data_IF_212293950094
#
_entry.id   IF_212293950094
#
_cell.length_a   1.000
_cell.length_b   1.000
_cell.length_c   1.000
_cell.angle_alpha   90.00
_cell.angle_beta   90.00
_cell.angle_gamma   90.00
#
_symmetry.space_group_name_H-M   'P 1'
#
loop_
_entity.id
_entity.type
_entity.pdbx_description
1 polymer ?
#
# COMPACT_ATOMS: atom_id res chain seq x y z
N UNK A 1 -12.34 -4.18 -10.04
CA UNK A 1 -11.07 -4.55 -10.57
C UNK A 1 -11.38 -4.21 -11.89
N UNK A 2 -10.56 -2.72 -12.58
CA UNK A 2 -10.33 -2.72 -13.77
C UNK A 2 -9.48 -3.66 -14.76
N UNK A 3 -10.25 -4.69 -15.24
CA UNK A 3 -9.68 -5.88 -16.23
C UNK A 3 -9.66 -4.68 -17.10
N UNK A 4 -8.20 -4.20 -17.11
CA UNK A 4 -7.63 -3.65 -18.59
C UNK A 4 -8.16 -4.53 -20.08
N UNK A 5 -9.26 -3.71 -20.56
CA UNK A 5 -10.25 -4.34 -21.64
C UNK A 5 -9.61 -4.20 -22.77
N UNK A 6 -8.69 -5.44 -23.17
CA UNK A 6 -8.46 -5.55 -24.65
C UNK A 6 -9.53 -6.28 -25.57
N UNK A 7 -10.37 -5.38 -25.81
CA UNK A 7 -11.51 -5.63 -26.08
C UNK A 7 -12.20 -7.01 -25.86
N UNK A 8 -12.03 -7.35 -24.47
CA UNK A 8 -13.20 -8.91 -24.22
C UNK A 8 -12.76 -10.05 -24.54
N UNK A 9 -11.62 -10.05 -24.99
CA UNK A 9 -10.31 -11.20 -25.82
C UNK A 9 -9.80 -11.93 -24.67
N UNK A 10 -10.14 -13.05 -24.33
CA UNK A 10 -9.58 -14.11 -23.49
C UNK A 10 -8.43 -14.55 -24.44
N UNK A 11 -7.13 -15.21 -24.42
CA UNK A 11 -6.19 -15.77 -24.86
C UNK A 11 -6.76 -17.08 -25.30
N UNK A 12 -6.63 -17.70 -26.47
CA UNK A 12 -7.93 -18.30 -27.01
C UNK A 12 -7.28 -19.49 -27.03
N UNK A 13 -5.60 -19.38 -27.66
CA UNK A 13 -4.49 -20.17 -28.72
C UNK A 13 -2.90 -20.12 -27.31
N UNK A 14 -1.96 -21.41 -27.04
CA UNK A 14 -1.01 -21.18 -27.00
C UNK A 14 -0.12 -19.87 -27.13
N UNK A 15 -0.44 -19.55 -28.60
CA UNK A 15 0.57 -18.51 -29.42
C UNK A 15 0.40 -16.97 -28.58
N UNK A 16 -0.99 -16.89 -27.86
CA UNK A 16 -1.23 -15.85 -27.68
C UNK A 16 -0.88 -15.75 -26.14
N UNK A 17 -0.26 -16.67 -25.97
CA UNK A 17 0.83 -16.98 -24.56
C UNK A 17 2.38 -16.88 -24.81
N UNK A 18 2.77 -16.47 -26.16
CA UNK A 18 4.26 -16.05 -26.70
C UNK A 18 4.84 -15.26 -26.08
N UNK A 19 5.85 -15.23 -26.23
CA UNK A 19 7.22 -13.59 -25.85
C UNK A 19 6.99 -12.45 -26.65
N UNK A 20 5.64 -12.98 -27.54
CA UNK A 20 5.62 -11.63 -28.38
C UNK A 20 5.03 -10.54 -27.47
N UNK A 21 6.05 -9.49 -27.51
CA UNK A 21 5.70 -8.04 -26.84
C UNK A 21 4.01 -7.72 -27.15
N UNK A 22 3.63 -7.57 -28.59
CA UNK A 22 2.25 -7.48 -28.88
C UNK A 22 1.28 -8.12 -28.63
N UNK A 23 1.85 -9.76 -27.92
CA UNK A 23 0.87 -10.79 -27.20
C UNK A 23 0.25 -10.44 -26.09
N UNK A 24 -1.04 -10.65 -25.80
CA UNK A 24 -2.21 -10.59 -24.95
C UNK A 24 -1.24 -11.01 -23.36
N UNK A 25 -0.58 -12.27 -23.36
CA UNK A 25 0.43 -12.37 -22.43
C UNK A 25 1.72 -11.16 -21.31
N UNK A 26 2.28 -10.98 -23.39
CA UNK A 26 3.16 -9.80 -22.81
C UNK A 26 2.88 -8.72 -22.05
N UNK A 27 1.58 -8.20 -22.29
CA UNK A 27 0.34 -7.42 -21.66
C UNK A 27 0.61 -7.00 -20.37
N UNK A 28 0.12 -9.41 -19.60
CA UNK A 28 -0.20 -9.32 -18.13
C UNK A 28 0.99 -10.24 -17.77
N UNK A 29 1.87 -10.69 -18.80
CA UNK A 29 2.68 -11.48 -17.71
C UNK A 29 4.15 -10.81 -18.31
N UNK A 30 5.01 -10.24 -16.99
CA UNK A 30 5.77 -9.69 -16.83
C UNK A 30 6.51 -8.57 -16.14
N UNK A 31 5.92 -8.42 -14.53
CA UNK A 31 5.89 -8.29 -13.52
C UNK A 31 7.43 -8.32 -13.03
N UNK A 32 7.84 -7.80 -12.08
CA UNK A 32 9.16 -7.92 -11.60
C UNK A 32 8.75 -8.96 -10.74
N UNK A 33 10.24 -10.16 -10.37
CA UNK A 33 10.06 -10.67 -9.19
C UNK A 33 10.05 -10.20 -8.07
N UNK A 34 9.28 -10.77 -7.04
CA UNK A 34 8.99 -9.94 -5.48
C UNK A 34 10.71 -9.79 -4.87
N UNK A 35 11.27 -11.83 -4.93
CA UNK A 35 11.93 -12.10 -4.26
C UNK A 35 13.65 -11.69 -4.49
N UNK A 36 14.11 -11.15 -3.43
CA UNK A 36 15.64 -9.93 -3.28
C UNK A 36 15.05 -8.73 -3.60
N UNK A 37 13.95 -8.64 -3.68
CA UNK A 37 13.67 -7.23 -4.10
C UNK A 37 13.67 -6.12 -2.78
N UNK A 38 13.73 -4.84 -3.19
CA UNK A 38 13.58 -3.75 -1.92
C UNK A 38 12.19 -3.49 -1.94
N UNK A 39 11.51 -4.07 -0.29
CA UNK A 39 10.05 -3.63 -0.11
C UNK A 39 10.36 -2.08 0.78
N UNK A 40 9.88 -1.25 0.11
CA UNK A 40 9.96 0.02 1.62
C UNK A 40 8.58 0.51 1.59
N UNK A 41 9.02 0.37 3.31
CA UNK A 41 7.37 0.68 3.39
C UNK A 41 7.53 2.32 4.88
N UNK A 42 6.42 2.57 4.37
CA UNK A 42 5.93 4.06 4.97
C UNK A 42 4.84 3.56 6.39
N UNK A 43 5.05 3.56 7.64
CA UNK A 43 4.56 3.84 8.40
C UNK A 43 4.54 1.83 9.31
N UNK A 44 5.07 1.79 10.15
CA UNK A 44 5.00 0.63 10.81
C UNK A 44 4.16 0.21 11.95
N UNK A 45 3.05 0.29 12.31
CA UNK A 45 1.60 0.17 12.98
C UNK A 45 1.27 -0.91 13.11
N UNK A 46 0.13 -1.17 13.41
CA UNK A 46 -0.66 -2.22 13.05
C UNK A 46 -0.48 -3.17 11.86
N UNK A 47 -1.30 -2.68 10.87
CA UNK A 47 -1.39 -2.41 9.97
C UNK A 47 0.24 -3.29 9.05
N UNK A 48 0.74 -2.40 9.12
CA UNK A 48 2.34 -2.45 8.66
C UNK A 48 3.16 -3.36 9.17
N UNK A 49 2.70 -4.16 10.37
CA UNK A 49 3.80 -5.10 10.69
C UNK A 49 3.35 -5.83 10.05
N UNK A 50 1.95 -6.30 10.02
CA UNK A 50 1.39 -7.45 9.13
C UNK A 50 1.40 -7.57 7.85
N UNK A 51 1.66 -6.52 6.92
CA UNK A 51 1.98 -6.10 5.59
C UNK A 51 4.08 -6.68 5.79
N UNK A 52 4.32 -5.99 6.38
CA UNK A 52 5.89 -6.50 6.25
C UNK A 52 6.28 -7.95 6.55
N UNK A 53 5.56 -8.37 7.47
CA UNK A 53 5.34 -10.31 7.74
C UNK A 53 5.66 -10.70 6.42
N UNK A 54 4.38 -10.26 5.47
CA UNK A 54 4.03 -10.82 4.31
C UNK A 54 5.25 -10.80 3.29
N UNK A 55 5.75 -9.55 3.25
CA UNK A 55 6.67 -9.14 2.62
C UNK A 55 8.43 -9.71 2.40
N UNK A 56 8.54 -10.01 3.87
CA UNK A 56 9.54 -10.56 4.51
C UNK A 56 9.38 -12.18 4.11
N UNK A 57 8.10 -12.93 4.46
CA UNK A 57 7.91 -14.26 3.83
C UNK A 57 8.12 -14.38 2.13
N UNK A 58 7.89 -13.80 1.45
CA UNK A 58 7.90 -13.67 0.39
C UNK A 58 9.67 -13.41 -0.01
N UNK A 59 10.88 -13.33 0.67
CA UNK A 59 11.91 -12.88 0.44
C UNK A 59 12.51 -11.68 0.22
N UNK A 60 11.66 -10.28 0.35
CA UNK A 60 11.96 -9.28 0.08
C UNK A 60 13.19 -8.44 1.10
N UNK A 61 14.12 -7.71 0.97
CA UNK A 61 14.55 -6.86 1.52
C UNK A 61 13.87 -5.30 2.10
N UNK A 62 13.54 -5.76 3.33
CA UNK A 62 12.64 -4.64 4.10
C UNK A 62 13.65 -3.12 4.31
N UNK A 63 13.08 -2.11 3.85
CA UNK A 63 13.53 -0.87 4.41
C UNK A 63 12.05 -0.13 4.85
N UNK A 64 12.24 0.46 6.11
CA UNK A 64 11.11 0.67 6.78
C UNK A 64 11.42 2.25 7.45
N UNK A 65 10.00 3.52 6.96
CA UNK A 65 10.11 5.16 7.63
C UNK A 65 9.09 4.62 8.27
N UNK A 66 9.62 4.95 10.10
CA UNK A 66 8.28 5.29 10.88
C UNK A 66 9.29 6.15 12.10
N UNK A 67 9.04 7.12 12.38
CA UNK A 67 9.36 8.11 13.17
C UNK A 67 9.53 7.55 14.51
N UNK A 68 7.90 6.78 14.79
CA UNK A 68 7.90 6.75 16.01
C UNK A 68 8.49 5.43 16.88
N UNK A 69 8.79 4.40 15.68
CA UNK A 69 9.10 2.86 16.17
C UNK A 69 10.49 3.02 16.23
N UNK A 70 11.03 2.02 17.01
CA UNK A 70 12.78 1.83 17.32
C UNK A 70 13.07 0.71 16.05
N UNK A 71 14.56 0.40 15.85
CA UNK A 71 15.25 -0.57 15.19
C UNK A 71 14.97 -1.57 15.38
N UNK A 72 14.86 -1.60 17.08
CA UNK A 72 14.97 -3.33 17.86
C UNK A 72 13.74 -3.71 17.41
N UNK A 73 12.04 -3.22 17.51
CA UNK A 73 11.08 -3.10 17.05
C UNK A 73 10.51 -3.76 15.11
N UNK A 74 11.59 -3.69 14.81
CA UNK A 74 11.67 -4.47 13.47
C UNK A 74 12.56 -5.63 12.84
N UNK A 75 13.39 -5.67 14.20
CA UNK A 75 14.62 -6.74 13.96
C UNK A 75 14.33 -8.30 13.78
N UNK A 76 13.25 -8.43 14.66
CA UNK A 76 12.49 -9.86 13.99
C UNK A 76 12.30 -9.87 12.62
N UNK A 77 12.17 -9.00 11.76
CA UNK A 77 11.89 -9.24 9.99
C UNK A 77 12.86 -8.70 9.35
N UNK A 78 14.22 -8.50 10.52
CA UNK A 78 15.28 -8.02 9.69
C UNK A 78 15.22 -6.51 8.70
N UNK A 79 14.78 -5.85 9.42
CA UNK A 79 13.69 -5.04 8.59
C UNK A 79 14.93 -3.85 8.62
N UNK A 80 15.42 -2.97 8.15
CA UNK A 80 16.14 -1.22 8.27
C UNK A 80 15.18 -0.47 8.79
N UNK A 81 15.18 0.23 9.70
CA UNK A 81 14.55 1.51 10.11
C UNK A 81 15.69 2.71 9.32
N UNK A 82 15.56 3.47 8.05
CA UNK A 82 15.39 4.34 7.32
C UNK A 82 14.57 5.67 7.43
N UNK A 83 15.19 6.62 6.80
CA UNK A 83 14.55 7.86 6.43
C UNK A 83 13.79 7.70 5.40
N UNK A 84 12.54 8.96 5.19
CA UNK A 84 12.00 8.81 4.19
C UNK A 84 12.36 8.78 2.91
N UNK A 85 12.95 9.78 2.71
CA UNK A 85 14.14 9.49 1.40
C UNK A 85 14.38 8.51 0.89
N UNK A 86 15.25 7.63 1.75
CA UNK A 86 15.85 6.29 1.51
C UNK A 86 14.78 5.30 0.97
N UNK A 87 13.54 5.57 1.33
CA UNK A 87 12.70 4.43 1.46
C UNK A 87 12.13 5.02 0.07
N UNK A 88 11.74 6.33 -0.56
CA UNK A 88 11.77 6.67 -1.78
C UNK A 88 12.60 6.03 -3.25
N UNK A 89 13.76 6.10 -2.27
CA UNK A 89 15.41 6.34 -3.30
C UNK A 89 15.32 4.74 -3.44
N UNK A 90 15.35 3.72 -2.41
CA UNK A 90 15.58 2.10 -2.90
C UNK A 90 14.72 1.69 -2.82
N UNK A 91 13.50 1.50 -2.79
CA UNK A 91 12.53 0.49 -2.64
C UNK A 91 12.21 0.03 -4.28
N UNK A 92 12.40 -0.78 -4.42
CA UNK A 92 11.58 -1.73 -5.85
C UNK A 92 9.99 -1.17 -5.48
N UNK A 93 9.49 -1.67 -4.33
CA UNK A 93 8.04 -1.82 -4.01
C UNK A 93 7.83 -1.29 -2.96
N UNK A 94 6.64 0.02 -3.12
CA UNK A 94 6.71 0.96 -1.52
C UNK A 94 5.06 1.01 -1.48
N UNK A 95 4.94 0.86 -0.08
CA UNK A 95 3.27 0.25 0.51
C UNK A 95 3.85 1.36 1.39
N UNK A 96 1.95 2.40 1.42
CA UNK A 96 2.13 3.37 2.39
C UNK A 96 0.94 2.77 3.55
N UNK A 97 1.10 2.64 4.42
CA UNK A 97 0.48 2.19 5.76
C UNK A 97 0.26 3.22 7.04
N UNK A 98 0.35 4.19 6.92
CA UNK A 98 0.73 5.34 8.24
C UNK A 98 -0.63 6.30 8.59
N UNK A 99 -0.90 6.76 9.38
CA UNK A 99 -2.51 7.13 9.91
C UNK A 99 -2.19 8.62 9.18
N UNK A 100 -3.49 9.15 9.26
CA UNK A 100 -3.55 10.67 8.78
C UNK A 100 -3.38 11.74 10.17
N UNK A 101 -2.00 12.20 9.93
CA UNK A 101 -2.11 13.03 10.97
C UNK A 101 -1.39 14.09 10.67
N UNK A 102 -1.61 15.77 11.29
CA UNK A 102 -1.04 16.68 10.49
C UNK A 102 0.37 16.46 10.17
N UNK A 103 1.31 15.69 10.58
CA UNK A 103 2.46 15.52 10.21
C UNK A 103 2.64 14.68 8.77
N UNK A 104 1.63 13.88 8.16
CA UNK A 104 1.59 12.99 7.27
C UNK A 104 1.06 13.39 6.33
N UNK A 105 0.42 14.53 6.54
CA UNK A 105 -1.08 15.06 5.31
C UNK A 105 0.87 16.05 4.39
N UNK A 106 0.01 15.77 2.57
CA UNK A 106 0.88 15.66 2.55
C UNK A 106 2.63 15.12 2.09
N UNK A 107 2.58 14.36 3.18
CA UNK A 107 4.30 13.68 3.17
C UNK A 107 4.80 13.41 2.53
N UNK A 108 4.13 12.73 1.30
CA UNK A 108 4.80 11.61 -0.36
C UNK A 108 4.28 13.04 -1.17
N UNK A 109 5.07 13.96 -1.19
CA UNK A 109 5.31 15.46 -1.56
C UNK A 109 5.89 15.02 -3.40
N UNK A 110 5.73 15.83 -4.29
CA UNK A 110 6.18 15.81 -5.36
C UNK A 110 7.57 15.71 -5.25
N UNK A 111 8.31 16.30 -4.62
CA UNK A 111 9.63 16.14 -4.70
C UNK A 111 10.04 14.71 -3.97
N UNK A 112 9.49 13.69 -3.00
CA UNK A 112 9.56 12.62 -2.35
C UNK A 112 9.13 11.71 -3.75
N UNK A 113 8.14 11.97 -5.09
CA UNK A 113 7.84 11.04 -5.50
C UNK A 113 8.85 11.06 -6.57
N UNK A 114 9.46 12.41 -6.96
CA UNK A 114 10.27 12.06 -8.04
C UNK A 114 12.00 11.69 -7.84
N UNK A 115 11.71 11.23 -6.24
CA UNK A 115 13.26 10.32 -5.91
C UNK A 115 12.80 8.47 -6.31
N UNK A 116 11.98 8.60 -6.52
CA UNK A 116 11.71 6.59 -6.53
C UNK A 116 12.12 6.53 -8.51
N UNK A 117 12.65 4.97 -7.90
CA UNK A 117 13.47 4.47 -9.38
C UNK A 117 11.90 4.31 -10.16
N UNK A 118 12.48 4.52 -11.57
CA UNK A 118 12.12 4.17 -12.86
C UNK A 118 10.97 2.99 -12.97
N UNK A 119 11.73 2.01 -12.03
CA UNK A 119 10.77 0.76 -12.21
C UNK A 119 9.99 0.29 -10.73
N UNK A 120 10.28 1.30 -10.25
CA UNK A 120 9.54 0.85 -8.96
C UNK A 120 7.91 1.01 -8.72
N UNK A 121 6.95 0.34 -8.01
CA UNK A 121 5.38 0.39 -8.06
C UNK A 121 5.35 1.06 -6.64
N UNK A 122 4.26 1.69 -6.64
CA UNK A 122 3.91 2.53 -5.63
C UNK A 122 2.73 2.02 -5.32
N UNK A 123 2.26 1.66 -4.01
CA UNK A 123 1.13 1.13 -3.42
C UNK A 123 0.26 2.03 -1.81
N UNK A 124 -1.00 2.03 -2.36
CA UNK A 124 -1.65 3.18 -1.47
C UNK A 124 -3.35 2.60 -0.55
N UNK A 125 -3.15 1.72 0.08
CA UNK A 125 -4.43 1.47 0.90
C UNK A 125 -4.51 2.56 2.04
N UNK A 126 -3.66 3.19 2.85
CA UNK A 126 -4.06 3.82 3.68
C UNK A 126 -5.08 5.34 3.46
N UNK A 127 -4.30 5.84 2.52
CA UNK A 127 -5.57 7.21 2.78
C UNK A 127 -4.92 8.34 1.80
N UNK A 128 -5.24 8.93 0.75
CA UNK A 128 -4.84 9.81 -0.24
C UNK A 128 -4.39 11.20 0.27
N UNK A 129 -4.84 11.37 1.50
CA UNK A 129 -3.94 13.07 1.91
C UNK A 129 -2.87 12.65 2.53
N UNK A 130 -2.08 11.48 2.00
CA UNK A 130 -0.67 11.48 2.44
C UNK A 130 0.07 11.80 1.76
N UNK A 131 -0.43 11.88 0.42
CA UNK A 131 0.09 12.17 -1.08
C UNK A 131 -0.22 13.45 -1.72
N UNK A 132 0.90 13.83 -2.49
CA UNK A 132 0.27 14.68 -3.67
C UNK A 132 -0.30 13.69 -4.69
N UNK A 133 -1.40 13.59 -5.02
CA UNK A 133 -2.16 12.91 -5.75
C UNK A 133 -1.81 13.42 -7.64
N UNK A 134 -1.94 14.40 -7.60
CA UNK A 134 -1.84 15.31 -8.85
C UNK A 134 0.26 14.74 -9.32
N UNK A 135 1.24 14.78 -8.50
CA UNK A 135 2.24 14.78 -8.34
C UNK A 135 2.62 13.11 -8.91
N UNK A 136 1.55 11.92 -8.19
CA UNK A 136 1.56 10.56 -8.63
C UNK A 136 1.42 10.34 -9.79
N UNK A 137 0.54 11.24 -10.57
CA UNK A 137 -0.22 11.01 -11.49
C UNK A 137 0.47 11.54 -12.72
N UNK A 138 0.93 12.78 -12.68
CA UNK A 138 2.39 13.51 -13.38
C UNK A 138 2.91 12.36 -13.69
N UNK A 139 3.92 11.42 -12.70
CA UNK A 139 4.75 10.48 -12.66
C UNK A 139 4.67 9.39 -13.06
N UNK A 140 3.19 9.02 -13.19
CA UNK A 140 2.53 7.82 -13.59
C UNK A 140 2.27 7.81 -14.88
N UNK A 141 1.81 9.01 -15.89
CA UNK A 141 1.45 9.57 -17.40
C UNK A 141 2.92 8.71 -17.91
N UNK A 142 3.86 10.11 -17.28
CA UNK A 142 5.08 10.08 -17.67
C UNK A 142 5.89 8.68 -17.69
N UNK A 143 5.71 8.05 -17.31
CA UNK A 143 6.18 6.69 -16.41
C UNK A 143 7.74 6.99 -16.47
N UNK A 144 7.70 7.96 -15.23
CA UNK A 144 8.69 7.88 -14.07
C UNK A 144 8.83 7.03 -13.46
N UNK A 145 7.65 6.10 -12.66
CA UNK A 145 7.75 4.97 -12.15
C UNK A 145 6.72 3.81 -12.95
N UNK A 146 7.05 2.55 -12.57
CA UNK A 146 6.45 1.78 -13.62
C UNK A 146 5.12 1.48 -13.39
N UNK A 147 3.76 1.79 -11.98
CA UNK A 147 3.25 1.62 -11.92
C UNK A 147 2.66 1.95 -10.13
N UNK A 148 1.53 2.10 -10.51
CA UNK A 148 0.82 1.89 -8.99
C UNK A 148 -0.96 1.26 -8.57
N UNK A 149 -0.82 1.03 -7.41
CA UNK A 149 -1.99 0.54 -6.70
C UNK A 149 -2.66 1.14 -5.75
N UNK A 150 -3.62 1.65 -6.16
CA UNK A 150 -4.82 3.10 -5.38
C UNK A 150 -5.83 2.21 -4.73
N UNK A 151 -6.44 2.60 -3.52
CA UNK A 151 -7.64 1.75 -2.64
C UNK A 151 -8.38 3.12 -2.89
N UNK A 152 -7.31 4.03 -2.43
CA UNK A 152 -8.12 5.50 -1.64
C UNK A 152 -8.08 6.78 -2.52
N UNK A 153 -8.46 7.43 -2.23
CA UNK A 153 -8.78 9.20 -3.69
C UNK A 153 -8.73 9.94 -2.45
N UNK A 154 -8.81 10.80 -3.24
CA UNK A 154 -9.10 12.37 -2.92
C UNK A 154 -10.15 12.69 -2.47
N UNK A 155 -11.40 12.23 -3.83
CA UNK A 155 -13.25 12.23 -3.33
C UNK A 155 -13.36 10.82 -3.40
N UNK A 156 -14.05 10.11 -2.53
CA UNK A 156 -14.63 8.81 -3.14
C UNK A 156 -16.76 9.33 -2.95
N UNK A 157 -17.18 8.34 -4.15
CA UNK A 157 -16.18 7.63 -5.10
C UNK A 157 -15.83 7.84 -5.39
N UNK A 158 -14.78 8.01 -6.27
CA UNK A 158 -13.67 8.26 -7.48
C UNK A 158 -14.79 8.86 -8.68
N UNK A 159 -14.52 10.33 -8.73
CA UNK A 159 -15.43 10.66 -10.05
C UNK A 159 -14.97 9.91 -11.30
N UNK A 160 -16.19 9.53 -12.09
CA UNK A 160 -15.99 9.44 -13.80
C UNK A 160 -15.05 9.98 -14.49
N UNK A 161 -14.99 11.08 -14.45
CA UNK A 161 -14.26 11.48 -15.21
C UNK A 161 -12.58 11.87 -14.30
N UNK A 162 -12.32 11.15 -13.28
CA UNK A 162 -10.78 11.37 -12.55
C UNK A 162 -10.09 10.66 -13.82
N UNK A 163 -8.79 12.13 -13.98
CA UNK A 163 -7.92 11.51 -14.89
C UNK A 163 -7.06 10.34 -14.68
N UNK A 164 -6.65 9.69 -13.60
CA UNK A 164 -5.89 8.33 -12.81
C UNK A 164 -6.92 7.40 -13.95
N UNK A 165 -8.15 7.49 -13.76
CA UNK A 165 -8.98 6.19 -14.61
C UNK A 165 -8.17 6.22 -15.94
N UNK A 166 -7.78 7.30 -16.58
CA UNK A 166 -7.13 7.03 -18.07
C UNK A 166 -5.73 6.33 -18.49
N UNK A 167 -4.92 6.33 -17.26
CA UNK A 167 -3.60 5.42 -16.56
C UNK A 167 -3.57 4.02 -17.01
N UNK A 168 -3.28 3.39 -17.67
CA UNK A 168 -3.48 1.95 -18.16
C UNK A 168 -1.98 1.47 -17.27
N UNK A 169 -0.95 1.88 -16.31
CA UNK A 169 -0.15 1.34 -15.10
C UNK A 169 -0.97 1.57 -14.11
N UNK A 170 -2.29 1.53 -13.98
CA UNK A 170 -2.49 1.58 -12.05
C UNK A 170 -3.68 0.57 -11.92
N UNK A 171 -3.55 -0.10 -10.79
CA UNK A 171 -4.48 -1.04 -10.61
C UNK A 171 -5.58 -0.15 -9.41
N UNK A 172 -6.80 0.27 -9.62
CA UNK A 172 -8.04 0.72 -8.97
C UNK A 172 -8.60 0.01 -8.36
N UNK A 173 -9.15 -0.13 -6.91
CA UNK A 173 -10.17 -0.70 -5.71
C UNK A 173 -10.95 0.25 -5.17
N UNK A 174 -12.18 0.03 -5.41
CA UNK A 174 -12.78 0.56 -4.42
C UNK A 174 -12.73 1.36 -2.84
N UNK A 175 -11.45 1.31 -2.49
CA UNK A 175 -11.68 1.34 -1.34
C UNK A 175 -11.95 0.26 -0.09
N UNK A 176 -11.39 -0.94 -0.74
CA UNK A 176 -11.61 -2.57 -0.36
C UNK A 176 -10.66 -2.88 0.53
N UNK A 177 -9.32 -2.51 0.36
CA UNK A 177 -8.18 -3.54 1.32
C UNK A 177 -8.46 -3.54 2.63
N UNK A 178 -10.09 -3.22 3.42
CA UNK A 178 -10.09 -3.08 5.20
C UNK A 178 -11.58 -4.42 4.82
N UNK A 179 -12.07 -4.71 3.60
CA UNK A 179 -13.49 -5.02 3.30
C UNK A 179 -13.42 -6.34 3.20
N UNK A 180 -13.28 -7.04 4.37
CA UNK A 180 -13.33 -8.85 4.54
C UNK A 180 -14.67 -9.06 5.31
N UNK A 181 -15.43 -9.81 4.81
CA UNK A 181 -16.85 -10.63 5.01
C UNK A 181 -17.03 -10.76 6.94
N UNK A 182 -15.61 -11.06 7.20
CA UNK A 182 -15.76 -11.82 8.73
C UNK A 182 -15.12 -10.07 9.63
N UNK A 183 -14.92 -9.27 9.06
CA UNK A 183 -14.38 -8.18 9.73
C UNK A 183 -15.49 -7.33 10.61
N UNK A 184 -16.24 -7.67 10.08
CA UNK A 184 -17.74 -7.51 11.18
C UNK A 184 -17.96 -8.05 12.55
N UNK A 185 -17.95 -9.39 12.13
CA UNK A 185 -17.42 -10.40 13.61
C UNK A 185 -15.87 -9.95 14.22
N UNK A 186 -15.30 -10.33 13.96
CA UNK A 186 -13.87 -10.11 14.18
C UNK A 186 -14.27 -8.70 15.34
N UNK A 187 -14.54 -7.19 14.58
CA UNK A 187 -14.53 -6.29 15.17
C UNK A 187 -15.71 -5.72 16.40
N UNK A 188 -16.47 -6.35 16.00
CA UNK A 188 -17.48 -6.86 17.18
C UNK A 188 -17.31 -7.59 18.48
N UNK A 189 -16.84 -8.12 18.03
CA UNK A 189 -16.00 -9.80 19.41
C UNK A 189 -15.03 -8.80 20.04
N UNK A 190 -14.24 -7.78 19.81
CA UNK A 190 -12.89 -6.77 20.36
C UNK A 190 -14.19 -5.90 20.83
N UNK A 191 -14.81 -5.33 20.37
CA UNK A 191 -15.46 -4.01 21.48
C UNK A 191 -16.32 -4.69 22.26
N UNK A 192 -17.25 -5.55 22.28
CA UNK A 192 -17.97 -6.59 23.06
C UNK A 192 -17.35 -7.22 24.06
N UNK A 193 -15.62 -7.68 23.75
CA UNK A 193 -14.85 -8.02 24.95
C UNK A 193 -14.63 -6.88 25.75
N UNK A 194 -14.10 -5.50 25.47
CA UNK A 194 -13.47 -4.32 25.83
C UNK A 194 -14.55 -3.75 27.02
N UNK A 195 -15.72 -3.73 26.40
CA UNK A 195 -17.54 -3.83 26.37
C UNK A 195 -17.96 -4.58 27.76
N UNK A 196 -17.77 -5.63 27.74
CA UNK A 196 -17.72 -6.24 29.00
C UNK A 196 -16.92 -6.15 30.47
N UNK A 197 -15.53 -5.69 30.10
CA UNK A 197 -14.77 -5.70 30.83
C UNK A 197 -14.71 -4.51 32.18
N UNK A 198 -15.10 -3.40 31.21
CA UNK A 198 -15.34 -2.22 31.17
C UNK A 198 -16.29 -2.38 32.60
N UNK A 199 -17.49 -2.87 32.04
CA UNK A 199 -18.86 -3.53 32.79
C UNK A 199 -18.50 -3.89 33.90
N UNK A 200 -17.67 -4.88 34.08
CA UNK A 200 -16.87 -5.51 34.99
C UNK A 200 -16.17 -4.95 35.98
N UNK A 201 -16.02 -3.39 35.77
CA UNK A 201 -14.89 -2.66 36.11
C UNK A 201 -13.52 -3.93 36.01
N UNK A 202 -12.86 -4.42 35.13
CA UNK A 202 -11.75 -4.80 34.83
C UNK A 202 -11.17 -3.73 33.64
N UNK A 203 -9.77 -3.72 33.48
CA UNK A 203 -9.37 -3.15 32.68
C UNK A 203 -9.24 -3.82 31.16
N UNK A 204 -9.68 -2.24 30.10
CA UNK A 204 -10.08 -3.49 28.63
C UNK A 204 -8.53 -3.63 28.26
N UNK A 205 -8.22 -4.23 27.06
CA UNK A 205 -7.57 -5.08 26.39
C UNK A 205 -7.05 -3.89 25.52
N UNK A 206 -8.04 -3.17 24.66
CA UNK A 206 -7.56 -2.70 23.51
C UNK A 206 -7.64 -0.99 23.57
N UNK A 207 -6.70 -0.38 24.37
CA UNK A 207 -6.75 1.06 24.85
C UNK A 207 -5.79 1.86 23.97
N UNK A 208 -6.84 2.64 22.67
CA UNK A 208 -6.01 3.52 22.22
C UNK A 208 -5.68 4.91 22.82
N UNK A 209 -5.99 5.44 24.02
CA UNK A 209 -5.31 6.21 24.89
C UNK A 209 -5.49 6.21 26.54
N UNK A 210 -4.36 5.32 26.67
CA UNK A 210 -3.99 4.54 28.06
C UNK A 210 -3.62 5.58 29.07
N UNK A 211 -3.21 6.68 28.34
CA UNK A 211 -3.34 8.30 29.18
C UNK A 211 -4.75 8.56 30.25
N UNK A 212 -6.20 8.29 29.75
CA UNK A 212 -6.87 8.47 30.30
C UNK A 212 -7.26 7.60 31.55
N UNK A 213 -6.63 6.58 32.16
CA UNK A 213 -6.81 5.37 32.89
C UNK A 213 -5.86 5.66 34.15
N UNK A 214 -5.06 6.98 34.17
CA UNK A 214 -4.54 7.26 35.24
C UNK A 214 -5.29 8.23 36.41
#
# INVERSE_FOLDING_TARGET
>A
VQYHDNGGKRAETMSEWSMDPDAPFALYGGGPEMYGKTFGQIGFGMIGREVAKRAHALGMNLIIYDPYVSQEQMDYLDAKKVDLDTVMKEADFISVNCNVVPETVGLISREKIALMKPTAYFVNTARAKVLDYDALYDALKEKKIAGAGLDVYPVEPIPAGDKILSLRNVVLTPHLAGSARDIVGHQTEIVLTDVKKILAHEQPKFICNPEVLK
#
